data_IF_825972873759
#
_entry.id   IF_825972873759
#
_cell.length_a   1.000
_cell.length_b   1.000
_cell.length_c   1.000
_cell.angle_alpha   90.00
_cell.angle_beta   90.00
_cell.angle_gamma   90.00
#
_symmetry.space_group_name_H-M   'P 1'
#
loop_
_entity.id
_entity.type
_entity.pdbx_description
1 polymer ?
#
# COMPACT_ATOMS: atom_id res chain seq x y z
N UNK A 1 6.04 -5.60 13.74
CA UNK A 1 4.98 -6.19 13.31
C UNK A 1 3.67 -5.32 13.84
N UNK A 2 3.44 -4.59 12.26
CA UNK A 2 2.34 -4.42 12.11
C UNK A 2 1.41 -4.94 11.03
N UNK A 3 0.62 -5.70 11.93
CA UNK A 3 -0.24 -6.47 11.25
C UNK A 3 -1.67 -6.24 11.46
N UNK A 4 -2.79 -6.37 10.66
CA UNK A 4 -4.01 -5.96 11.32
C UNK A 4 -5.09 -6.94 10.89
N UNK A 5 -5.97 -7.33 11.47
CA UNK A 5 -7.35 -7.85 10.61
C UNK A 5 -8.39 -6.89 11.16
N UNK A 6 -9.13 -6.65 9.84
CA UNK A 6 -10.28 -5.82 9.80
C UNK A 6 -11.16 -6.28 8.99
N UNK A 7 -12.68 -6.41 9.67
CA UNK A 7 -13.87 -7.09 9.15
C UNK A 7 -14.25 -6.07 7.72
N UNK A 8 -14.47 -6.71 6.64
CA UNK A 8 -14.90 -6.36 5.84
C UNK A 8 -16.42 -6.78 4.96
N UNK A 9 -17.81 -5.99 4.50
CA UNK A 9 -18.45 -5.66 4.06
C UNK A 9 -18.17 -6.66 2.56
N UNK A 10 -18.96 -7.54 1.93
CA UNK A 10 -18.24 -7.86 0.88
C UNK A 10 -20.07 -8.38 0.38
N UNK A 11 -20.01 -7.31 -0.87
CA UNK A 11 -21.61 -7.12 -1.32
C UNK A 11 -21.16 -7.49 -2.72
N UNK A 12 -22.19 -8.51 -3.14
CA UNK A 12 -22.22 -8.63 -5.23
C UNK A 12 -23.64 -7.59 -5.44
N UNK A 13 -23.29 -7.19 -6.34
CA UNK A 13 -23.40 -6.30 -7.58
C UNK A 13 -24.58 -7.41 -8.53
N UNK A 14 -25.55 -6.45 -8.77
CA UNK A 14 -26.46 -6.85 -10.16
C UNK A 14 -25.47 -7.31 -11.44
N UNK A 15 -24.59 -6.73 -11.41
CA UNK A 15 -23.62 -7.06 -12.73
C UNK A 15 -22.55 -8.21 -12.66
N UNK A 16 -22.68 -9.06 -11.44
CA UNK A 16 -21.89 -10.10 -11.07
C UNK A 16 -20.99 -10.00 -10.18
N UNK A 17 -20.15 -8.79 -10.41
CA UNK A 17 -19.36 -8.13 -9.25
C UNK A 17 -19.24 -8.14 -7.57
N UNK A 18 -18.06 -7.78 -7.31
CA UNK A 18 -18.29 -7.09 -5.67
C UNK A 18 -17.93 -6.52 -5.29
N UNK A 19 -18.53 -5.42 -4.69
CA UNK A 19 -18.31 -4.66 -3.94
C UNK A 19 -17.65 -4.59 -2.66
N UNK A 20 -16.65 -4.15 -1.94
CA UNK A 20 -16.02 -4.46 -0.30
C UNK A 20 -15.90 -2.62 0.23
N UNK A 21 -16.35 -3.27 1.45
CA UNK A 21 -16.15 -1.76 2.19
C UNK A 21 -15.72 -2.47 3.63
N UNK A 22 -14.92 -1.60 3.97
CA UNK A 22 -14.78 -1.71 5.69
C UNK A 22 -15.15 -0.42 6.19
N UNK A 23 -16.25 -0.77 7.42
CA UNK A 23 -16.89 0.11 7.99
C UNK A 23 -16.25 0.74 9.29
N UNK A 24 -14.54 0.10 9.56
CA UNK A 24 -14.13 1.11 10.92
C UNK A 24 -13.19 1.91 10.20
N UNK A 25 -12.88 2.24 8.71
CA UNK A 25 -12.29 2.88 7.71
C UNK A 25 -12.46 3.87 6.93
N UNK A 26 -12.34 4.90 7.22
CA UNK A 26 -13.57 6.40 6.22
C UNK A 26 -12.56 6.41 4.74
N UNK A 27 -13.86 5.92 4.01
CA UNK A 27 -13.72 6.07 2.74
C UNK A 27 -12.35 5.05 2.35
N UNK A 28 -12.68 3.66 3.05
CA UNK A 28 -12.10 2.33 2.50
C UNK A 28 -13.36 1.52 1.56
N UNK A 29 -13.56 1.30 0.72
CA UNK A 29 -13.74 0.36 -0.19
C UNK A 29 -13.30 0.35 -1.70
N UNK A 30 -13.39 -0.70 -2.22
CA UNK A 30 -12.98 -1.55 -3.35
C UNK A 30 -13.92 -2.34 -3.99
N UNK A 31 -13.87 -3.01 -5.17
CA UNK A 31 -14.18 -4.01 -6.10
C UNK A 31 -13.75 -5.21 -6.47
N UNK A 32 -14.19 -5.62 -6.78
CA UNK A 32 -13.49 -6.56 -7.99
C UNK A 32 -14.37 -7.70 -9.25
N UNK A 33 -13.73 -8.29 -9.91
CA UNK A 33 -14.90 -8.77 -10.95
C UNK A 33 -15.53 -10.52 -10.47
N UNK A 34 -14.82 -10.71 -9.38
CA UNK A 34 -15.24 -11.82 -8.50
C UNK A 34 -14.77 -12.04 -7.17
N UNK A 35 -15.39 -13.02 -6.14
CA UNK A 35 -15.40 -13.08 -4.85
C UNK A 35 -13.67 -13.14 -4.73
N UNK A 36 -12.97 -13.74 -5.22
CA UNK A 36 -11.65 -13.51 -5.23
C UNK A 36 -10.89 -12.90 -5.40
N UNK A 37 -11.77 -12.07 -6.44
CA UNK A 37 -10.42 -11.13 -6.87
C UNK A 37 -10.67 -9.82 -6.22
N UNK A 38 -12.17 -9.71 -5.49
CA UNK A 38 -12.47 -8.62 -4.56
C UNK A 38 -12.08 -8.85 -2.95
N UNK A 39 -11.49 -10.23 -2.76
CA UNK A 39 -10.90 -10.75 -2.04
C UNK A 39 -8.93 -10.01 -1.96
N UNK A 40 -8.65 -10.11 -2.92
CA UNK A 40 -7.02 -9.28 -3.22
C UNK A 40 -7.41 -8.59 -3.03
N UNK A 41 -8.19 -7.16 -3.84
CA UNK A 41 -8.57 -6.19 -3.84
C UNK A 41 -8.97 -5.56 -2.14
N UNK A 42 -9.51 -6.10 -2.09
CA UNK A 42 -9.58 -5.66 -0.54
C UNK A 42 -8.40 -6.09 0.52
N UNK A 43 -7.84 -6.90 0.18
CA UNK A 43 -6.45 -6.94 0.79
C UNK A 43 -5.54 -5.91 0.76
N UNK A 44 -5.35 -5.35 -0.68
CA UNK A 44 -4.42 -3.78 -1.35
C UNK A 44 -4.99 -3.26 -0.66
N UNK A 45 -6.49 -2.60 -0.81
CA UNK A 45 -6.61 -1.02 -0.18
C UNK A 45 -7.06 -1.01 1.46
N UNK A 46 -7.09 -2.36 1.83
CA UNK A 46 -6.70 -1.89 3.64
C UNK A 46 -5.44 -2.03 3.78
N UNK A 47 -4.57 -2.50 2.82
CA UNK A 47 -2.87 -2.18 3.58
C UNK A 47 -2.45 -0.74 2.98
N UNK A 48 -3.28 -0.34 1.93
CA UNK A 48 -2.59 1.26 1.88
C UNK A 48 -2.92 1.81 2.54
N UNK A 49 -4.66 2.05 3.07
CA UNK A 49 -5.08 3.10 3.69
C UNK A 49 -4.20 2.59 4.80
N UNK A 50 -4.39 1.78 5.65
CA UNK A 50 -3.38 1.60 6.96
C UNK A 50 -2.04 1.89 7.21
N UNK A 51 -1.28 2.00 5.98
CA UNK A 51 0.13 2.27 5.84
C UNK A 51 -0.02 3.98 5.91
N UNK A 52 -0.59 4.53 4.81
CA UNK A 52 -1.04 6.03 5.14
C UNK A 52 -1.42 6.52 6.21
N UNK A 53 -2.11 5.54 7.23
CA UNK A 53 -2.74 6.14 8.68
C UNK A 53 -1.15 6.74 9.45
N UNK A 54 -0.49 5.58 9.43
CA UNK A 54 0.87 4.86 9.70
C UNK A 54 1.95 6.11 9.44
N UNK A 55 2.09 6.58 8.41
CA UNK A 55 3.28 7.43 7.82
C UNK A 55 2.59 8.97 8.15
N UNK A 56 1.57 9.17 8.55
CA UNK A 56 0.88 10.31 8.50
C UNK A 56 0.47 10.64 10.23
N UNK A 57 0.62 9.77 10.89
CA UNK A 57 0.74 9.71 12.17
C UNK A 57 -0.86 9.55 12.81
N UNK A 58 -1.66 8.91 11.86
CA UNK A 58 -3.02 8.71 12.41
C UNK A 58 -2.83 7.43 13.43
N UNK A 59 -4.07 7.73 14.45
CA UNK A 59 -4.16 6.30 15.53
C UNK A 59 -5.19 5.86 14.09
N UNK A 60 -5.03 4.25 14.14
CA UNK A 60 -5.84 2.93 13.47
C UNK A 60 -6.12 2.69 14.43
N UNK A 61 -8.12 2.63 13.85
CA UNK A 61 -9.81 2.68 14.82
C UNK A 61 -9.14 0.69 15.38
N UNK A 62 -10.08 0.74 16.12
CA UNK A 62 -9.74 -0.99 16.50
C UNK A 62 -11.16 -1.24 15.46
N UNK A 63 -11.19 -2.53 15.09
CA UNK A 63 -11.66 -2.95 14.05
C UNK A 63 -12.63 -3.71 14.86
N UNK A 64 -13.83 -3.47 14.07
CA UNK A 64 -15.73 -3.97 14.84
C UNK A 64 -15.77 -5.34 14.98
N UNK A 65 -16.36 -6.13 15.86
CA UNK A 65 -16.60 -7.11 16.16
C UNK A 65 -17.40 -7.74 14.85
N UNK A 66 -17.57 -8.80 13.91
CA UNK A 66 -17.97 -9.10 12.99
C UNK A 66 -19.49 -9.29 13.05
N UNK A 67 -19.97 -9.42 13.91
CA UNK A 67 -21.41 -9.99 14.79
C UNK A 67 -22.00 -8.69 14.69
N UNK A 68 -21.70 -7.45 15.23
CA UNK A 68 -22.11 -5.92 15.54
C UNK A 68 -21.90 -5.45 13.91
N UNK A 69 -21.53 -6.12 12.82
CA UNK A 69 -21.86 -5.50 11.55
C UNK A 69 -23.15 -5.78 11.29
N UNK A 70 -24.27 -4.70 10.94
CA UNK A 70 -25.19 -4.87 10.27
C UNK A 70 -24.99 -4.75 8.98
N UNK A 71 -25.67 -5.56 8.16
CA UNK A 71 -25.08 -6.15 7.02
C UNK A 71 -26.52 -5.82 5.81
N UNK A 72 -26.95 -5.20 5.03
CA UNK A 72 -27.72 -4.53 3.94
C UNK A 72 -27.56 -5.44 3.08
N UNK A 73 -28.87 -5.92 2.09
CA UNK A 73 -28.82 -6.18 0.80
C UNK A 73 -27.86 -8.07 0.51
N UNK A 74 -27.91 -8.20 1.49
CA UNK A 74 -27.64 -9.64 1.50
C UNK A 74 -25.72 -9.72 1.41
N UNK A 75 -25.75 -9.06 1.70
CA UNK A 75 -23.51 -8.98 1.73
C UNK A 75 -23.11 -9.77 2.75
N UNK A 76 -21.98 -10.23 2.69
CA UNK A 76 -21.33 -11.55 3.38
C UNK A 76 -20.32 -10.79 4.19
N UNK A 77 -19.86 -10.70 5.97
CA UNK A 77 -18.76 -10.48 6.06
C UNK A 77 -17.72 -11.47 6.34
N UNK A 78 -16.64 -10.84 6.25
CA UNK A 78 -15.74 -11.71 6.37
C UNK A 78 -14.73 -11.02 6.96
N UNK A 79 -13.41 -11.96 7.00
CA UNK A 79 -12.02 -11.33 8.05
C UNK A 79 -11.03 -10.88 6.69
N UNK A 80 -10.34 -9.86 6.77
CA UNK A 80 -8.94 -9.46 5.73
C UNK A 80 -8.29 -8.91 6.78
N UNK A 81 -7.41 -9.87 6.38
CA UNK A 81 -5.61 -9.91 6.46
C UNK A 81 -4.93 -8.60 6.25
N UNK A 82 -4.31 -7.95 6.65
CA UNK A 82 -3.29 -6.71 6.20
C UNK A 82 -2.20 -6.88 6.89
N UNK A 83 -0.63 -6.61 6.50
CA UNK A 83 0.31 -6.71 7.08
C UNK A 83 1.32 -5.59 6.19
N UNK A 84 1.51 -4.47 7.30
CA UNK A 84 1.76 -3.03 6.56
C UNK A 84 3.38 -3.42 6.40
N UNK A 85 3.47 -4.01 7.66
CA UNK A 85 5.24 -4.07 7.42
C UNK A 85 6.28 -4.60 6.05
N UNK A 86 5.05 -5.96 5.34
CA UNK A 86 5.49 -6.53 4.62
C UNK A 86 4.87 -5.31 3.20
N UNK A 87 4.00 -4.92 2.93
CA UNK A 87 3.68 -3.77 2.19
C UNK A 87 4.23 -2.48 1.98
N UNK A 88 4.83 -1.77 3.28
CA UNK A 88 5.93 -0.90 3.33
C UNK A 88 7.43 -1.57 2.78
N UNK A 89 7.98 -2.49 3.02
CA UNK A 89 9.10 -3.05 2.27
C UNK A 89 8.90 -3.43 1.28
N UNK A 90 7.30 -3.53 0.27
CA UNK A 90 7.48 -3.84 -1.47
C UNK A 90 7.40 -2.69 -1.48
N UNK A 91 6.77 -1.68 -1.46
CA UNK A 91 6.68 -0.19 -1.56
C UNK A 91 8.30 0.52 -1.79
N UNK A 92 8.94 0.25 -0.79
CA UNK A 92 10.67 0.83 -0.17
C UNK A 92 11.61 0.51 -0.76
N UNK A 93 11.44 -0.65 -0.88
CA UNK A 93 12.33 -1.23 -1.73
C UNK A 93 11.93 -1.08 -3.14
N UNK A 94 11.07 0.01 -3.65
CA UNK A 94 10.75 -0.48 -5.62
C UNK A 94 11.48 0.67 -5.71
N UNK A 95 12.80 0.63 -6.99
CA UNK A 95 13.35 1.49 -7.26
C UNK A 95 12.49 2.42 -8.42
N UNK A 96 12.73 4.03 -8.12
CA UNK A 96 12.12 4.91 -8.49
C UNK A 96 12.65 5.57 -9.67
N UNK A 97 13.05 5.60 -11.19
CA UNK A 97 13.25 6.10 -11.83
C UNK A 97 13.88 7.59 -12.15
N UNK A 98 14.49 8.34 -11.63
CA UNK A 98 14.86 9.54 -11.89
C UNK A 98 15.33 10.33 -13.12
N UNK A 99 15.11 11.02 -13.86
CA UNK A 99 15.23 11.65 -14.93
C UNK A 99 16.12 12.92 -14.32
N UNK A 100 17.45 13.15 -14.73
CA UNK A 100 18.40 14.42 -13.66
C UNK A 100 19.67 14.93 -14.68
N UNK A 101 19.72 15.63 -14.60
CA UNK A 101 20.31 16.83 -14.93
C UNK A 101 22.12 16.85 -14.69
N UNK A 102 23.47 16.73 -15.34
CA UNK A 102 24.47 17.07 -14.75
C UNK A 102 25.53 17.51 -16.00
N UNK A 103 26.75 18.26 -15.23
CA UNK A 103 27.83 18.71 -16.98
C UNK A 103 28.40 17.55 -17.41
N UNK A 104 28.66 17.74 -18.75
CA UNK A 104 28.77 17.23 -19.66
C UNK A 104 30.26 16.57 -19.28
N UNK A 105 31.20 17.35 -18.67
CA UNK A 105 32.84 16.84 -18.18
C UNK A 105 32.83 15.88 -16.98
N UNK A 106 31.47 15.75 -16.17
CA UNK A 106 31.08 15.38 -15.36
C UNK A 106 30.51 13.31 -15.61
N UNK A 107 29.61 13.52 -16.96
CA UNK A 107 29.07 12.46 -17.40
C UNK A 107 30.17 11.70 -17.96
N UNK A 108 31.16 12.24 -18.78
CA UNK A 108 32.31 11.80 -19.76
C UNK A 108 33.15 11.01 -18.48
N UNK A 109 33.49 11.75 -17.46
CA UNK A 109 34.13 11.00 -16.41
C UNK A 109 33.87 9.61 -15.64
N UNK A 110 32.54 10.23 -15.45
CA UNK A 110 32.08 9.00 -14.46
C UNK A 110 32.14 7.80 -15.16
N UNK A 111 31.91 8.07 -16.97
CA UNK A 111 31.43 6.76 -17.75
C UNK A 111 32.76 6.12 -17.69
N UNK A 112 33.90 6.86 -18.36
CA UNK A 112 35.28 6.29 -18.38
C UNK A 112 36.13 5.66 -17.07
N UNK A 113 35.21 6.02 -15.79
CA UNK A 113 35.58 5.43 -14.87
C UNK A 113 34.69 4.08 -14.34
N UNK A 114 33.50 4.04 -15.49
CA UNK A 114 32.29 2.86 -14.83
C UNK A 114 31.55 3.18 -13.57
N UNK A 115 31.25 4.33 -13.40
CA UNK A 115 30.55 4.76 -12.11
C UNK A 115 29.01 4.27 -12.23
N UNK A 116 28.73 3.58 -10.90
CA UNK A 116 27.11 3.68 -11.31
C UNK A 116 26.42 5.08 -10.61
N UNK A 117 26.00 6.10 -11.55
CA UNK A 117 24.96 6.80 -11.19
C UNK A 117 24.09 6.66 -10.28
N UNK A 118 22.94 5.80 -10.07
CA UNK A 118 21.93 5.73 -9.17
C UNK A 118 22.65 5.06 -8.24
N UNK A 119 24.43 4.28 -8.04
CA UNK A 119 24.17 3.84 -7.15
C UNK A 119 24.78 5.18 -6.14
N UNK A 120 25.70 6.25 -6.72
CA UNK A 120 26.07 7.26 -5.95
C UNK A 120 25.35 8.25 -5.87
N UNK A 121 23.80 8.51 -6.57
CA UNK A 121 22.63 9.56 -5.95
C UNK A 121 22.11 8.84 -4.71
N UNK A 122 22.32 7.45 -4.62
CA UNK A 122 21.64 6.69 -3.65
C UNK A 122 22.14 7.04 -2.37
N UNK A 123 23.66 6.61 -2.31
CA UNK A 123 24.47 7.19 -1.05
C UNK A 123 24.85 8.16 -0.56
N UNK A 124 24.53 9.60 -1.91
CA UNK A 124 24.74 10.71 -1.66
C UNK A 124 23.56 11.65 -1.26
N UNK A 125 22.18 11.02 -1.12
CA UNK A 125 21.06 11.22 -0.47
C UNK A 125 20.78 10.61 0.45
N UNK A 126 21.59 9.30 1.04
CA UNK A 126 21.32 8.85 2.46
C UNK A 126 22.59 9.78 3.04
N UNK A 127 23.59 10.11 2.63
CA UNK A 127 24.43 10.84 3.42
C UNK A 127 23.63 12.52 4.12
N UNK A 128 22.86 12.91 2.95
CA UNK A 128 22.15 14.56 3.27
C UNK A 128 21.21 14.29 3.99
N UNK A 129 20.04 12.82 4.54
CA UNK A 129 19.57 12.67 4.90
C UNK A 129 19.64 12.10 6.14
N UNK A 130 21.12 11.86 6.49
CA UNK A 130 21.37 11.06 7.71
C UNK A 130 20.59 9.61 8.19
N UNK A 131 20.45 8.85 6.24
CA UNK A 131 20.12 7.22 6.60
C UNK A 131 21.63 6.33 6.45
N UNK A 132 21.23 5.51 7.22
CA UNK A 132 22.22 4.28 6.97
C UNK A 132 21.98 3.14 5.79
#
# INVERSE_FOLDING_TARGET
MAKYVFPAIFTEEDDGKYSVLFPDIENCFTGGDDIANALEMAEDVLCLMLYDMEKEGKAIPVPSECKAIEVEDGGVVSLVRCDTETYRRFYENKSVKKTLTIPMWLNERAERANVNFSGVLQEALKAQLHLQ
#
